data_IF_905367526192
#
_entry.id   IF_905367526192
#
_cell.length_a   1.000
_cell.length_b   1.000
_cell.length_c   1.000
_cell.angle_alpha   90.00
_cell.angle_beta   90.00
_cell.angle_gamma   90.00
#
_symmetry.space_group_name_H-M   'P 1'
#
loop_
_entity.id
_entity.type
_entity.pdbx_description
1 polymer ?
#
# COMPACT_ATOMS: atom_id res chain seq x y z
N UNK A 1 62.49 37.87 41.16
CA UNK A 1 61.03 36.91 40.94
C UNK A 1 60.09 37.51 40.33
N UNK A 2 59.19 37.62 38.97
CA UNK A 2 58.19 37.37 38.22
C UNK A 2 58.44 37.26 36.76
N UNK A 3 56.97 36.95 36.19
CA UNK A 3 56.29 36.62 35.09
C UNK A 3 57.26 36.01 33.94
N UNK A 4 56.78 35.01 33.50
CA UNK A 4 55.24 34.07 32.41
C UNK A 4 55.87 34.43 30.97
N UNK A 5 54.75 33.16 30.80
CA UNK A 5 54.10 33.28 29.51
C UNK A 5 55.13 32.12 28.48
N UNK A 6 54.75 31.16 28.25
CA UNK A 6 53.54 30.20 27.55
C UNK A 6 54.21 29.78 25.95
N UNK A 7 53.94 28.57 25.68
CA UNK A 7 53.54 28.12 24.37
C UNK A 7 53.95 26.40 24.16
N UNK A 8 53.09 25.43 24.17
CA UNK A 8 52.63 25.16 23.11
C UNK A 8 53.11 23.59 23.08
N UNK A 9 52.50 22.41 22.52
CA UNK A 9 51.38 21.80 22.06
C UNK A 9 50.82 21.21 22.28
N UNK A 10 49.70 20.59 22.29
CA UNK A 10 48.98 19.95 22.50
C UNK A 10 48.42 19.14 21.04
N UNK A 11 49.01 17.79 20.76
CA UNK A 11 48.38 16.91 19.47
C UNK A 11 47.28 16.00 20.29
N UNK A 12 46.38 15.38 19.88
CA UNK A 12 46.02 14.25 19.91
C UNK A 12 44.53 14.55 19.56
N UNK A 13 44.08 14.84 18.44
CA UNK A 13 43.69 14.03 17.59
C UNK A 13 42.59 13.39 18.05
N UNK A 14 40.68 13.61 17.42
CA UNK A 14 39.47 13.27 16.99
C UNK A 14 39.71 12.21 16.45
N UNK A 15 38.81 11.17 17.53
CA UNK A 15 37.54 10.06 16.16
C UNK A 15 36.75 11.09 15.68
N UNK A 16 36.79 11.20 14.68
CA UNK A 16 35.24 11.65 13.76
C UNK A 16 34.46 10.13 13.89
N UNK A 17 33.23 9.98 14.50
CA UNK A 17 32.74 8.85 14.55
C UNK A 17 31.82 8.86 13.46
N UNK A 18 31.79 8.47 12.25
CA UNK A 18 31.24 7.86 11.30
C UNK A 18 30.10 7.43 11.13
N UNK A 19 28.92 7.73 12.09
CA UNK A 19 27.36 6.90 11.54
C UNK A 19 27.69 6.26 10.07
N UNK A 20 28.19 5.38 9.73
CA UNK A 20 27.10 5.19 8.10
C UNK A 20 26.02 4.76 8.55
N UNK A 21 25.32 5.80 8.08
CA UNK A 21 23.68 5.36 7.99
C UNK A 21 23.57 4.41 6.96
N UNK A 22 23.17 3.20 7.54
CA UNK A 22 22.82 1.80 6.10
C UNK A 22 21.79 2.09 5.14
N UNK A 23 22.00 3.10 4.59
CA UNK A 23 20.75 3.28 3.78
C UNK A 23 20.37 2.36 3.20
N UNK A 24 18.84 1.59 3.99
CA UNK A 24 18.45 0.52 3.34
C UNK A 24 17.78 0.87 1.60
N UNK A 25 18.31 0.79 0.99
CA UNK A 25 17.87 0.87 -0.38
C UNK A 25 16.31 0.28 -0.86
N UNK A 26 15.33 0.40 -0.41
CA UNK A 26 14.24 0.49 -0.78
C UNK A 26 13.93 0.57 -2.63
N UNK A 27 14.08 -0.69 -2.73
CA UNK A 27 14.10 -1.22 -4.23
C UNK A 27 12.39 -0.99 -4.55
N UNK A 28 11.99 0.68 -4.88
CA UNK A 28 10.82 0.80 -5.30
C UNK A 28 10.61 0.30 -6.65
N UNK A 29 9.34 -0.93 -6.85
CA UNK A 29 9.61 -1.55 -8.21
C UNK A 29 8.87 -0.56 -8.78
N UNK A 30 8.93 -0.23 -9.67
CA UNK A 30 9.20 0.88 -11.13
C UNK A 30 7.38 0.81 -11.27
N UNK A 31 6.38 0.92 -10.98
CA UNK A 31 5.06 0.73 -10.73
C UNK A 31 4.36 1.62 -12.36
N UNK A 32 3.71 0.77 -13.47
CA UNK A 32 3.72 1.49 -14.15
C UNK A 32 2.04 1.61 -14.55
N UNK A 33 1.97 2.11 -14.99
CA UNK A 33 0.34 2.64 -15.45
C UNK A 33 -0.68 1.44 -15.80
N UNK A 34 -1.64 1.23 -15.41
CA UNK A 34 -2.37 0.43 -16.02
C UNK A 34 -3.93 0.99 -17.02
N UNK A 35 -3.46 0.40 -18.32
CA UNK A 35 -4.12 0.51 -19.95
C UNK A 35 -5.24 0.26 -19.40
N UNK A 36 -5.80 -0.72 -18.69
CA UNK A 36 -7.36 -1.15 -19.21
C UNK A 36 -7.66 -0.05 -18.03
N UNK A 37 -7.50 0.54 -16.77
CA UNK A 37 -7.64 2.15 -15.65
C UNK A 37 -8.41 3.23 -16.84
N UNK A 38 -7.55 3.02 -18.30
CA UNK A 38 -7.83 4.44 -19.14
C UNK A 38 -8.79 4.59 -19.81
N UNK A 39 -9.35 3.11 -20.14
CA UNK A 39 -10.40 2.78 -20.37
C UNK A 39 -12.04 3.08 -19.98
N UNK A 40 -11.92 2.87 -18.66
CA UNK A 40 -12.61 2.91 -17.44
C UNK A 40 -12.67 4.43 -16.70
N UNK A 41 -11.33 5.27 -17.32
CA UNK A 41 -11.69 6.29 -16.09
C UNK A 41 -12.58 7.37 -15.96
N UNK A 42 -14.00 7.07 -16.81
CA UNK A 42 -15.14 7.79 -16.27
C UNK A 42 -15.93 7.38 -15.52
N UNK A 43 -15.61 5.92 -15.16
CA UNK A 43 -16.27 5.33 -14.42
C UNK A 43 -16.82 5.48 -13.23
N UNK A 44 -17.47 4.71 -11.65
CA UNK A 44 -17.59 5.15 -10.83
C UNK A 44 -16.46 4.80 -10.45
N UNK A 45 -15.91 5.67 -9.20
CA UNK A 45 -14.70 5.16 -8.58
C UNK A 45 -15.39 4.58 -6.69
N UNK A 46 -14.39 3.38 -6.56
CA UNK A 46 -14.54 2.64 -5.48
C UNK A 46 -15.09 3.26 -4.45
N UNK A 47 -14.21 4.46 -4.14
CA UNK A 47 -13.97 5.58 -3.49
C UNK A 47 -15.67 5.94 -2.63
N UNK A 48 -16.46 6.50 -3.91
CA UNK A 48 -18.02 6.87 -3.39
C UNK A 48 -18.55 6.07 -3.26
N UNK A 49 -18.34 4.49 -2.63
CA UNK A 49 -18.72 3.24 -1.92
C UNK A 49 -17.78 2.55 -0.98
N UNK A 50 -16.81 2.41 -0.73
CA UNK A 50 -15.90 1.73 -0.37
C UNK A 50 -14.93 2.67 0.62
N UNK A 51 -15.09 2.89 2.36
CA UNK A 51 -13.99 3.44 2.95
C UNK A 51 -13.02 3.19 2.42
N UNK A 52 -11.80 3.91 1.83
CA UNK A 52 -10.51 3.06 1.97
C UNK A 52 -10.04 3.64 3.39
N UNK A 53 -10.17 4.91 3.31
CA UNK A 53 -9.22 5.36 4.41
C UNK A 53 -9.56 4.80 6.04
N UNK A 54 -10.70 4.20 6.11
CA UNK A 54 -10.78 3.05 7.04
C UNK A 54 -10.23 1.88 7.23
N UNK A 55 -9.74 1.63 6.40
CA UNK A 55 -8.59 0.60 6.37
C UNK A 55 -7.58 0.39 7.78
N UNK A 56 -7.44 -0.40 8.47
CA UNK A 56 -6.56 -0.41 8.96
C UNK A 56 -5.44 -1.01 8.71
N UNK A 57 -5.72 -2.24 8.56
CA UNK A 57 -4.80 -3.07 7.59
C UNK A 57 -5.31 -4.08 6.60
N UNK A 58 -4.21 -4.32 5.49
CA UNK A 58 -4.17 -5.61 4.89
C UNK A 58 -3.34 -6.70 4.59
N UNK A 59 -3.66 -7.70 4.76
CA UNK A 59 -3.00 -8.94 4.54
C UNK A 59 -3.32 -10.12 3.60
N UNK A 60 -2.37 -9.77 2.47
CA UNK A 60 -1.84 -10.56 1.38
C UNK A 60 -1.55 -11.87 1.48
N UNK A 61 -2.35 -12.65 1.08
CA UNK A 61 -2.34 -13.94 1.11
C UNK A 61 -2.38 -14.64 -0.63
N UNK A 62 0.05 -14.98 -0.89
CA UNK A 62 -0.34 -15.61 -2.17
C UNK A 62 0.58 -16.81 -2.18
N UNK A 63 0.84 -17.40 -2.84
CA UNK A 63 1.56 -18.84 -3.75
C UNK A 63 2.77 -18.30 -2.86
N UNK A 64 3.37 -17.41 -2.43
CA UNK A 64 4.35 -16.71 -1.48
C UNK A 64 4.35 -17.11 -0.03
N UNK A 65 3.12 -17.32 -0.10
CA UNK A 65 2.78 -16.89 1.66
C UNK A 65 1.77 -16.11 1.87
N UNK A 66 2.10 -15.08 3.32
CA UNK A 66 1.14 -14.43 3.87
C UNK A 66 1.62 -13.04 4.16
N UNK A 67 1.47 -12.00 3.94
CA UNK A 67 2.20 -10.50 4.32
C UNK A 67 0.92 -9.55 4.39
N UNK A 68 1.88 -9.14 5.76
CA UNK A 68 0.90 -7.97 5.80
C UNK A 68 1.53 -6.88 6.00
N UNK A 69 0.84 -5.78 4.70
CA UNK A 69 1.68 -4.58 4.71
C UNK A 69 1.94 -3.59 5.37
N UNK A 70 3.15 -3.23 4.48
CA UNK A 70 4.01 -2.14 5.72
C UNK A 70 2.89 -0.97 5.96
N UNK A 71 3.30 0.29 7.00
CA UNK A 71 2.27 1.32 6.32
C UNK A 71 2.66 2.04 5.26
N UNK A 72 3.61 2.11 4.49
CA UNK A 72 4.14 2.75 3.01
C UNK A 72 3.14 1.78 1.95
N UNK A 73 3.55 0.95 1.88
CA UNK A 73 2.64 -0.29 1.03
C UNK A 73 0.85 0.03 1.04
N UNK A 74 0.39 0.37 2.88
CA UNK A 74 -1.06 0.06 2.96
C UNK A 74 -1.41 2.02 2.68
N UNK A 75 -0.38 2.47 3.18
CA UNK A 75 -0.55 3.94 1.89
C UNK A 75 -0.62 4.45 0.40
N UNK A 76 0.17 3.58 0.00
CA UNK A 76 0.26 2.86 -1.95
C UNK A 76 -1.45 2.64 -1.72
N UNK A 77 -1.32 1.47 -1.44
CA UNK A 77 -2.91 1.15 -1.96
C UNK A 77 -3.74 1.69 -1.78
N UNK A 78 -3.87 2.40 -0.66
CA UNK A 78 -5.27 2.90 -0.16
C UNK A 78 -5.65 4.44 -1.42
N UNK A 79 -4.77 4.81 -1.60
CA UNK A 79 -4.72 5.76 -2.32
C UNK A 79 -5.01 5.36 -4.36
N UNK A 80 -4.52 3.92 -4.47
CA UNK A 80 -4.82 3.24 -5.87
C UNK A 80 -5.91 2.93 -5.00
N UNK A 81 -6.98 2.33 -4.22
CA UNK A 81 -7.96 2.13 -4.20
C UNK A 81 -8.98 3.24 -3.96
N UNK A 82 -8.82 4.35 -3.61
CA UNK A 82 -9.86 5.64 -3.98
C UNK A 82 -10.16 5.88 -5.34
N UNK A 83 -8.88 5.54 -5.95
CA UNK A 83 -8.89 5.79 -7.28
C UNK A 83 -9.25 4.96 -8.52
N UNK A 84 -9.53 3.61 -7.86
CA UNK A 84 -9.79 2.53 -8.52
C UNK A 84 -11.44 2.38 -9.43
N UNK A 85 -11.42 2.06 -10.09
CA UNK A 85 -12.68 2.20 -11.34
C UNK A 85 -13.40 0.66 -11.68
N UNK A 86 -14.95 1.18 -11.40
CA UNK A 86 -15.50 0.27 -11.65
C UNK A 86 -15.31 -0.45 -12.88
N UNK A 87 -15.89 -1.74 -12.82
CA UNK A 87 -15.61 -2.12 -14.51
C UNK A 87 -16.47 -2.54 -15.64
N UNK A 88 -17.92 -2.87 -14.25
CA UNK A 88 -19.38 -2.94 -14.48
C UNK A 88 -20.17 -4.34 -14.11
N UNK A 89 -19.12 -5.19 -13.43
CA UNK A 89 -19.88 -6.54 -12.94
C UNK A 89 -18.33 -7.10 -11.68
N UNK A 90 -18.59 -8.10 -11.49
CA UNK A 90 -17.75 -9.24 -10.93
C UNK A 90 -17.29 -9.72 -12.50
N UNK A 91 -15.51 -9.83 -12.57
CA UNK A 91 -15.61 -10.20 -13.62
C UNK A 91 -14.50 -11.29 -13.95
N UNK A 92 -14.16 -11.81 -12.78
CA UNK A 92 -12.92 -12.61 -12.39
C UNK A 92 -13.20 -13.28 -10.93
N UNK A 93 -13.46 -14.52 -11.10
CA UNK A 93 -13.46 -15.95 -10.13
C UNK A 93 -12.28 -15.58 -9.14
N UNK A 94 -12.03 -15.97 -8.40
CA UNK A 94 -11.36 -16.12 -6.82
C UNK A 94 -10.09 -16.86 -7.64
N UNK A 95 -8.63 -16.00 -7.38
CA UNK A 95 -7.25 -16.52 -7.95
C UNK A 95 -6.96 -16.61 -6.86
N UNK A 96 -5.48 -17.10 -6.72
CA UNK A 96 -4.95 -17.73 -5.62
C UNK A 96 -4.35 -16.68 -4.74
N UNK A 97 -4.85 -15.38 -5.21
CA UNK A 97 -4.18 -14.47 -3.91
C UNK A 97 -5.68 -13.47 -3.46
N UNK A 98 -5.33 -13.40 -2.40
CA UNK A 98 -6.66 -13.18 -1.29
C UNK A 98 -6.41 -11.83 -0.90
N UNK A 99 -7.06 -11.38 -0.34
CA UNK A 99 -6.62 -9.83 0.81
C UNK A 99 -7.38 -10.12 2.09
N UNK A 100 -7.33 -9.59 3.04
CA UNK A 100 -7.61 -9.58 4.34
C UNK A 100 -7.48 -8.26 4.57
N UNK A 101 -8.89 -7.80 4.84
CA UNK A 101 -8.82 -6.30 4.54
C UNK A 101 -9.50 -6.28 6.12
N UNK A 102 -8.64 -5.45 7.08
CA UNK A 102 -9.55 -5.08 8.58
C UNK A 102 -9.40 -3.45 8.15
N UNK A 103 -11.00 -2.96 8.52
CA UNK A 103 -11.44 -1.62 8.82
C UNK A 103 -11.37 -1.52 9.79
N UNK A 104 -11.80 0.13 10.37
CA UNK A 104 -11.69 0.29 11.72
C UNK A 104 -13.40 -0.33 12.21
N UNK A 105 -13.24 -0.39 13.69
CA UNK A 105 -14.50 -1.10 14.28
C UNK A 105 -16.03 0.54 13.81
N UNK A 106 -15.85 1.30 13.44
CA UNK A 106 -17.11 2.32 13.28
C UNK A 106 -17.48 1.97 11.95
N UNK A 107 -16.52 1.53 11.21
CA UNK A 107 -16.61 1.43 9.39
C UNK A 107 -18.14 0.70 9.20
N UNK A 108 -18.94 1.06 9.14
CA UNK A 108 -20.45 0.13 8.50
C UNK A 108 -19.87 -1.01 6.89
N UNK A 109 -19.17 -0.56 6.20
CA UNK A 109 -18.68 -1.50 4.89
C UNK A 109 -18.04 -2.38 5.58
N UNK A 110 -18.20 -4.10 4.90
CA UNK A 110 -17.82 -4.80 5.19
C UNK A 110 -17.05 -5.26 3.48
N UNK A 111 -15.62 -6.05 3.62
CA UNK A 111 -15.06 -5.84 2.31
C UNK A 111 -15.32 -7.47 1.82
N UNK A 112 -16.25 -8.07 2.32
CA UNK A 112 -16.52 -9.54 1.60
C UNK A 112 -15.49 -10.24 1.61
N UNK A 113 -15.61 -11.16 0.74
CA UNK A 113 -14.23 -11.95 0.09
C UNK A 113 -13.64 -11.01 -1.06
N UNK A 114 -11.97 -10.78 -0.92
CA UNK A 114 -11.42 -9.89 -1.37
C UNK A 114 -10.10 -10.12 -2.64
N UNK A 115 -10.57 -10.34 -3.48
CA UNK A 115 -9.10 -11.27 -4.16
C UNK A 115 -8.52 -10.13 -5.23
N UNK A 116 -7.37 -10.53 -5.32
CA UNK A 116 -6.61 -9.31 -6.51
C UNK A 116 -6.09 -10.12 -7.37
N UNK A 117 -5.57 -9.51 -8.78
CA UNK A 117 -5.02 -9.64 -10.17
C UNK A 117 -4.21 -8.88 -10.13
N UNK A 118 -2.95 -8.70 -10.61
CA UNK A 118 -2.57 -8.01 -11.89
C UNK A 118 -3.09 -6.93 -12.03
N UNK A 119 -3.14 -5.76 -11.44
CA UNK A 119 -3.99 -4.22 -11.96
C UNK A 119 -4.92 -4.19 -11.04
N UNK A 120 -5.75 -5.30 -11.00
CA UNK A 120 -6.87 -5.16 -10.67
C UNK A 120 -7.19 -5.66 -9.09
N UNK A 121 -8.54 -5.63 -8.47
CA UNK A 121 -9.34 -5.56 -7.29
C UNK A 121 -10.77 -6.06 -7.51
N UNK A 122 -11.20 -7.36 -6.38
CA UNK A 122 -12.76 -7.57 -6.78
C UNK A 122 -13.16 -8.00 -5.19
N UNK A 123 -14.20 -7.31 -5.19
CA UNK A 123 -15.03 -7.34 -3.88
C UNK A 123 -16.48 -8.67 -3.73
N UNK A 124 -16.53 -9.70 -3.65
CA UNK A 124 -17.46 -10.24 -3.84
C UNK A 124 -18.50 -10.16 -2.00
N UNK A 125 -19.69 -9.74 -2.62
CA UNK A 125 -20.39 -10.04 -0.79
C UNK A 125 -20.21 -9.13 -0.10
N UNK A 126 -19.47 -7.71 -0.49
CA UNK A 126 -18.83 -6.59 0.23
C UNK A 126 -20.52 -5.65 0.84
N UNK A 127 -19.96 -5.02 1.89
CA UNK A 127 -21.06 -3.87 2.08
C UNK A 127 -20.64 -2.80 1.73
N UNK A 128 -20.64 -1.99 1.61
CA UNK A 128 -20.41 -0.41 1.17
C UNK A 128 -20.87 0.35 2.35
N UNK A 129 -20.42 1.80 2.23
CA UNK A 129 -20.13 2.76 3.46
C UNK A 129 -21.89 3.13 4.03
N UNK A 130 -23.03 2.57 2.75
CA UNK A 130 -24.18 3.48 3.26
C UNK A 130 -25.18 1.62 3.78
N UNK A 131 -24.16 0.32 3.69
CA UNK A 131 -24.73 -0.76 3.95
C UNK A 131 -25.59 -1.50 3.24
N UNK A 132 -25.36 -1.30 2.02
CA UNK A 132 -26.18 -2.02 0.77
C UNK A 132 -24.80 -2.95 0.55
N UNK A 133 -25.13 -4.04 -0.11
CA UNK A 133 -24.71 -5.20 -0.46
C UNK A 133 -23.56 -4.90 -1.88
N UNK A 134 -23.14 -5.53 -2.17
CA UNK A 134 -22.25 -4.98 -3.39
C UNK A 134 -21.26 -6.07 -3.86
N UNK A 135 -21.00 -6.57 -5.39
CA UNK A 135 -20.23 -7.20 -5.58
C UNK A 135 -18.83 -6.63 -7.38
N UNK A 136 -18.33 -6.49 -7.12
CA UNK A 136 -17.55 -6.16 -8.32
C UNK A 136 -16.07 -5.88 -8.73
N UNK A 137 -15.55 -5.58 -10.35
CA UNK A 137 -13.82 -5.92 -10.32
C UNK A 137 -14.00 -4.14 -10.49
N UNK A 138 -12.62 -4.22 -9.82
CA UNK A 138 -11.93 -2.51 -10.18
C UNK A 138 -10.69 -2.83 -10.35
N UNK A 139 -10.89 -1.57 -11.76
CA UNK A 139 -9.39 -1.28 -12.00
C UNK A 139 -8.63 -0.47 -11.43
N UNK A 140 -7.51 -0.74 -11.07
CA UNK A 140 -6.18 -0.02 -10.05
C UNK A 140 -5.56 1.14 -11.22
N UNK A 141 -5.29 2.42 -10.83
CA UNK A 141 -4.39 3.17 -11.28
C UNK A 141 -3.24 2.34 -12.08
N UNK A 142 -2.24 2.02 -11.12
CA UNK A 142 -1.41 1.68 -11.62
C UNK A 142 -1.54 -0.13 -11.35
N UNK A 143 -0.13 -0.67 -12.05
CA UNK A 143 -0.43 -2.17 -12.07
C UNK A 143 0.65 -2.82 -11.04
N UNK A 144 -0.42 -2.74 -9.98
CA UNK A 144 0.36 -3.52 -8.09
C UNK A 144 0.35 -5.38 -9.16
N UNK A 145 1.68 -6.02 -8.49
CA UNK A 145 1.74 -6.93 -8.70
C UNK A 145 1.68 -7.90 -6.81
N UNK A 146 0.25 -8.20 -6.92
CA UNK A 146 0.09 -8.57 -5.48
C UNK A 146 0.92 -9.91 -5.18
N UNK A 147 1.58 -10.99 -6.35
CA UNK A 147 2.15 -11.67 -6.45
C UNK A 147 3.33 -11.98 -5.40
N UNK A 148 4.29 -10.07 -5.70
CA UNK A 148 5.63 -9.92 -4.90
C UNK A 148 5.91 -9.27 -3.71
N UNK A 149 4.46 -9.84 -3.21
CA UNK A 149 4.32 -9.43 -1.92
C UNK A 149 4.78 -10.85 -0.78
N UNK A 150 5.38 -10.28 0.10
CA UNK A 150 6.57 -11.52 0.97
C UNK A 150 6.72 -10.81 2.47
#
# INVERSE_FOLDING_TARGET
MRNRYFNGIIHTMFPIILIVCSFCTFAQQKIKPNEYYKAVKGKQSLDSIFPADHIESITVSNNSGTHTLTESELIQLKEQLRNAKYTGSLQVKPGHITLSIRLRSDSKAKPGNVYAYTGMINFDGATDKLGNRFSGTYYLPLNINFDNYR
#
